data_IF_738966456616
#
_entry.id   IF_738966456616
#
_cell.length_a   1.000
_cell.length_b   1.000
_cell.length_c   1.000
_cell.angle_alpha   90.00
_cell.angle_beta   90.00
_cell.angle_gamma   90.00
#
_symmetry.space_group_name_H-M   'P 1'
#
loop_
_entity.id
_entity.type
_entity.pdbx_description
1 polymer ?
#
# COMPACT_ATOMS: atom_id res chain seq x y z
N UNK A 1 -39.59 -8.38 -10.45
CA UNK A 1 -37.94 -8.58 -10.81
C UNK A 1 -37.57 -8.17 -9.54
N UNK A 2 -37.07 -9.29 -8.31
CA UNK A 2 -36.42 -8.92 -7.02
C UNK A 2 -35.52 -7.98 -7.09
N UNK A 3 -35.24 -6.69 -6.68
CA UNK A 3 -34.16 -6.27 -6.12
C UNK A 3 -33.58 -7.06 -4.58
N UNK A 4 -32.65 -8.02 -4.83
CA UNK A 4 -32.11 -7.98 -3.11
C UNK A 4 -30.99 -7.19 -3.18
N UNK A 5 -31.23 -6.11 -2.41
CA UNK A 5 -30.33 -5.19 -1.94
C UNK A 5 -29.22 -6.17 -0.73
N UNK A 6 -28.08 -6.32 -1.13
CA UNK A 6 -27.57 -6.96 0.03
C UNK A 6 -26.88 -6.00 1.25
N UNK A 7 -27.95 -6.72 2.15
CA UNK A 7 -27.93 -6.06 3.71
C UNK A 7 -26.46 -5.48 3.69
N UNK A 8 -25.41 -4.47 3.59
CA UNK A 8 -24.24 -4.18 4.36
C UNK A 8 -24.62 -4.78 5.48
N UNK A 9 -23.93 -5.55 5.88
CA UNK A 9 -23.48 -6.30 7.31
C UNK A 9 -23.01 -5.00 7.81
N UNK A 10 -23.14 -4.47 9.33
CA UNK A 10 -22.42 -3.23 9.91
C UNK A 10 -22.00 -3.92 11.01
N UNK A 11 -20.29 -3.41 9.95
CA UNK A 11 -18.93 -3.54 10.60
C UNK A 11 -18.73 -2.60 11.99
N UNK A 12 -18.26 -3.79 12.46
CA UNK A 12 -18.03 -3.22 14.10
C UNK A 12 -16.48 -2.72 13.92
N UNK A 13 -16.65 -2.27 14.94
CA UNK A 13 -15.14 -1.27 15.15
C UNK A 13 -13.86 -2.17 14.49
N UNK A 14 -13.31 -1.06 13.61
CA UNK A 14 -11.66 -2.06 13.25
C UNK A 14 -11.04 -2.52 14.36
N UNK A 15 -10.33 -3.47 14.35
CA UNK A 15 -9.36 -3.47 15.52
C UNK A 15 -8.07 -2.37 15.30
N UNK A 16 -7.34 -2.03 16.33
CA UNK A 16 -5.43 -1.23 16.10
C UNK A 16 -4.83 -1.93 15.41
N UNK A 17 -4.64 -0.64 14.68
CA UNK A 17 -3.42 -1.46 12.99
C UNK A 17 -2.28 -1.56 13.65
N UNK A 18 -1.82 -2.65 13.18
CA UNK A 18 -0.36 -3.47 13.66
C UNK A 18 0.48 -3.11 12.70
N UNK A 19 1.40 -3.01 13.35
CA UNK A 19 3.16 -2.82 12.39
C UNK A 19 3.11 -4.16 11.62
N UNK A 20 3.51 -4.03 10.18
CA UNK A 20 3.49 -5.29 9.30
C UNK A 20 5.21 -5.52 9.36
N UNK A 21 6.05 -4.90 10.23
CA UNK A 21 7.39 -4.72 10.03
C UNK A 21 7.52 -4.30 8.22
N UNK A 22 7.60 -3.26 8.29
CA UNK A 22 8.02 -2.87 6.66
C UNK A 22 9.33 -2.76 6.68
N UNK A 23 9.93 -2.83 5.19
CA UNK A 23 11.08 -3.41 4.83
C UNK A 23 11.92 -1.92 4.80
N UNK A 24 13.11 -1.74 4.95
CA UNK A 24 13.92 -0.58 4.70
C UNK A 24 15.19 -0.88 3.93
N UNK A 25 15.64 0.14 3.44
CA UNK A 25 16.93 -0.32 2.80
C UNK A 25 18.30 -0.44 3.37
N UNK A 26 19.65 -0.09 2.82
CA UNK A 26 20.57 0.01 3.51
C UNK A 26 20.51 1.45 4.61
N UNK A 27 21.18 0.78 5.90
CA UNK A 27 21.30 2.30 6.90
C UNK A 27 19.82 2.41 7.51
N UNK A 28 18.95 1.78 7.39
CA UNK A 28 17.71 1.78 8.02
C UNK A 28 16.59 3.08 6.91
N UNK A 29 17.16 3.62 6.23
CA UNK A 29 16.29 4.13 5.47
C UNK A 29 15.59 3.53 3.88
N UNK A 30 14.39 3.98 3.75
CA UNK A 30 13.23 3.32 2.70
C UNK A 30 14.22 3.22 1.28
N UNK A 31 14.50 2.60 0.38
CA UNK A 31 14.52 2.54 -0.85
C UNK A 31 14.13 3.50 -1.56
N UNK A 32 14.91 3.98 -2.88
CA UNK A 32 14.27 4.68 -4.04
C UNK A 32 13.88 3.66 -5.03
N UNK A 33 12.51 3.70 -4.84
CA UNK A 33 11.90 2.80 -5.91
C UNK A 33 12.53 2.44 -7.16
N UNK A 34 12.75 3.71 -7.89
CA UNK A 34 13.82 3.61 -9.18
C UNK A 34 15.07 3.14 -9.20
N UNK A 35 15.63 3.04 -7.92
CA UNK A 35 17.10 2.95 -7.54
C UNK A 35 17.06 1.21 -7.05
N UNK A 36 15.73 0.77 -6.77
CA UNK A 36 16.25 -0.30 -5.85
C UNK A 36 15.66 -1.85 -7.05
N UNK A 37 17.10 -2.46 -7.04
CA UNK A 37 16.98 -4.02 -7.87
C UNK A 37 15.89 -4.82 -6.85
N UNK A 38 14.84 -5.18 -7.67
CA UNK A 38 14.34 -6.20 -6.86
C UNK A 38 14.66 -7.81 -6.44
N UNK A 39 15.29 -8.08 -7.38
CA UNK A 39 15.93 -9.54 -7.39
C UNK A 39 17.26 -9.32 -6.56
N UNK A 40 18.16 -8.50 -6.69
CA UNK A 40 19.01 -8.26 -5.10
C UNK A 40 18.01 -8.40 -3.94
N UNK A 41 16.92 -7.46 -3.95
CA UNK A 41 16.36 -7.80 -2.48
C UNK A 41 15.15 -8.49 -1.96
N UNK A 42 15.68 -9.91 -3.12
CA UNK A 42 14.57 -10.98 -2.62
C UNK A 42 13.21 -10.96 -2.84
N UNK A 43 12.95 -10.39 -3.81
CA UNK A 43 11.54 -10.10 -3.73
C UNK A 43 10.96 -10.75 -5.04
N UNK A 44 11.67 -11.81 -5.60
CA UNK A 44 11.41 -12.59 -7.52
C UNK A 44 10.17 -14.00 -6.37
N UNK A 45 8.99 -13.95 -6.87
CA UNK A 45 8.14 -14.61 -6.54
C UNK A 45 7.71 -14.66 -5.24
N UNK A 46 8.27 -13.35 -4.50
CA UNK A 46 7.87 -13.16 -3.48
C UNK A 46 6.13 -12.47 -3.51
N UNK A 47 5.56 -13.02 -2.21
CA UNK A 47 4.27 -12.36 -1.97
C UNK A 47 4.13 -11.31 -0.39
N UNK A 48 3.04 -11.07 -1.17
CA UNK A 48 3.13 -9.26 0.27
C UNK A 48 2.51 -8.25 -0.52
N UNK A 49 2.65 -6.47 0.30
CA UNK A 49 2.09 -6.08 0.32
C UNK A 49 3.19 -5.04 0.38
N UNK A 50 2.70 -4.05 -1.11
CA UNK A 50 3.77 -2.71 -0.86
C UNK A 50 3.34 -1.41 -1.07
N UNK A 51 3.65 -0.33 -0.99
CA UNK A 51 3.60 1.07 -1.11
C UNK A 51 4.54 2.11 -1.56
N UNK A 52 3.70 2.64 -2.50
CA UNK A 52 5.42 4.00 -3.16
C UNK A 52 4.80 5.05 -2.80
N UNK A 53 5.43 6.00 -2.69
CA UNK A 53 5.11 7.70 -2.12
C UNK A 53 6.10 8.80 -2.53
N UNK A 54 6.13 9.22 -2.73
CA UNK A 54 6.84 10.86 -3.13
C UNK A 54 7.48 11.49 -1.94
N UNK A 55 8.14 11.95 -1.43
CA UNK A 55 8.74 13.24 -1.07
C UNK A 55 8.63 14.40 -1.86
N UNK A 56 8.73 15.35 -1.09
CA UNK A 56 9.18 16.61 -2.19
C UNK A 56 8.09 18.03 -1.18
N UNK A 57 7.92 19.16 -2.36
CA UNK A 57 7.00 20.22 -1.99
C UNK A 57 5.59 19.77 -1.09
N UNK A 58 5.24 18.43 -1.74
CA UNK A 58 3.81 18.27 -1.39
C UNK A 58 4.11 16.85 -1.08
N UNK A 59 4.37 15.82 -0.18
CA UNK A 59 4.49 14.76 -0.22
C UNK A 59 2.86 13.93 -0.43
N UNK A 60 3.35 12.46 -0.36
CA UNK A 60 1.90 11.63 -1.17
C UNK A 60 1.92 10.54 -1.50
N UNK A 61 0.92 9.72 -0.80
CA UNK A 61 1.02 8.39 -1.21
C UNK A 61 0.82 8.09 -2.67
N UNK A 62 1.24 7.57 -3.63
CA UNK A 62 1.29 7.41 -4.94
C UNK A 62 0.83 6.17 -5.24
N UNK A 63 1.15 5.07 -4.41
CA UNK A 63 0.57 3.70 -4.91
C UNK A 63 0.91 2.58 -3.87
N UNK A 64 -0.78 1.84 -3.91
CA UNK A 64 -1.08 0.19 -2.85
C UNK A 64 -0.99 -0.81 -3.32
N UNK A 65 -0.52 -1.62 -3.70
CA UNK A 65 -0.14 -3.19 -4.11
C UNK A 65 -0.23 -4.30 -3.06
N UNK A 66 -1.38 -5.09 -3.62
CA UNK A 66 -0.44 -6.82 -3.03
C UNK A 66 -0.01 -7.75 -4.10
N UNK A 67 0.90 -8.19 -4.08
CA UNK A 67 1.27 -9.01 -5.15
C UNK A 67 1.54 -10.64 -4.92
N UNK A 68 2.09 -11.25 -5.67
CA UNK A 68 2.23 -12.83 -5.95
C UNK A 68 3.86 -12.71 -6.22
N UNK A 69 4.32 -11.63 -6.96
CA UNK A 69 5.49 -11.91 -7.13
C UNK A 69 6.16 -10.55 -7.61
N UNK A 70 6.19 -9.75 -6.34
CA UNK A 70 6.93 -8.48 -6.07
C UNK A 70 8.03 -7.91 -7.44
N UNK A 71 9.03 -8.68 -7.50
CA UNK A 71 9.91 -8.19 -8.42
C UNK A 71 9.45 -7.95 -9.70
N UNK A 72 8.00 -9.17 -10.62
CA UNK A 72 7.54 -8.54 -11.50
C UNK A 72 6.52 -7.18 -11.26
N UNK A 73 6.06 -7.18 -10.57
CA UNK A 73 5.12 -5.72 -9.82
C UNK A 73 5.83 -4.50 -9.95
N UNK A 74 7.13 -4.91 -9.57
CA UNK A 74 7.71 -3.31 -9.14
C UNK A 74 8.41 -2.96 -10.61
N UNK A 75 8.79 -4.09 -11.71
CA UNK A 75 9.41 -3.78 -12.64
C UNK A 75 8.36 -3.22 -13.73
N UNK A 76 6.98 -3.25 -13.32
CA UNK A 76 6.10 -3.31 -14.17
C UNK A 76 5.25 -1.57 -13.94
N UNK A 77 5.73 -1.32 -12.85
CA UNK A 77 5.21 0.09 -12.02
C UNK A 77 6.54 0.69 -12.16
N UNK A 78 7.73 0.64 -12.81
CA UNK A 78 8.89 1.11 -12.88
C UNK A 78 8.88 1.96 -14.02
N UNK A 79 7.52 1.30 -15.07
CA UNK A 79 7.67 1.62 -16.60
C UNK A 79 6.44 2.71 -16.68
N UNK A 80 5.39 2.71 -15.41
CA UNK A 80 4.04 2.67 -15.36
C UNK A 80 4.20 5.09 -15.33
N UNK A 81 4.06 5.12 -16.49
CA UNK A 81 3.87 6.99 -16.70
C UNK A 81 3.15 7.50 -15.46
N UNK A 82 1.71 7.03 -14.74
CA UNK A 82 0.83 7.66 -13.82
C UNK A 82 1.71 7.43 -12.78
N UNK A 83 2.64 6.31 -12.79
CA UNK A 83 3.59 6.76 -11.58
C UNK A 83 5.19 7.23 -12.01
N UNK A 84 5.41 7.17 -13.00
CA UNK A 84 7.08 7.81 -13.15
C UNK A 84 6.27 9.43 -13.12
N UNK A 85 5.37 10.16 -13.60
CA UNK A 85 5.07 11.75 -13.74
C UNK A 85 5.31 11.83 -12.12
N UNK A 86 4.89 11.34 -11.12
CA UNK A 86 5.91 12.29 -9.06
C UNK A 86 7.31 11.77 -9.39
N UNK A 87 8.27 11.35 -9.92
CA UNK A 87 9.41 11.58 -10.11
C UNK A 87 9.95 12.72 -10.23
N UNK A 88 9.29 13.72 -11.34
CA UNK A 88 9.29 15.22 -10.82
C UNK A 88 8.87 16.28 -9.94
N UNK A 89 8.17 15.51 -9.20
CA UNK A 89 8.00 16.03 -7.81
C UNK A 89 8.85 15.74 -7.19
N UNK A 90 9.84 15.07 -6.92
CA UNK A 90 10.93 14.06 -6.34
C UNK A 90 10.97 12.98 -6.31
N UNK A 91 12.12 12.59 -5.35
CA UNK A 91 12.19 10.81 -5.84
C UNK A 91 11.30 10.36 -5.08
N UNK A 92 10.76 8.91 -5.61
CA UNK A 92 10.20 7.78 -5.42
C UNK A 92 10.59 6.65 -4.33
N UNK A 93 9.65 6.57 -3.05
CA UNK A 93 10.21 5.49 -2.23
C UNK A 93 9.42 4.72 -2.40
N UNK A 94 9.92 3.50 -1.70
CA UNK A 94 8.94 2.27 -2.01
C UNK A 94 9.26 1.18 -0.32
N UNK A 95 7.90 0.71 0.00
CA UNK A 95 8.46 -0.34 0.96
C UNK A 95 7.62 -1.28 0.93
N UNK A 96 7.65 -3.17 2.05
CA UNK A 96 6.89 -3.65 1.26
C UNK A 96 7.31 -4.62 2.91
N UNK A 97 6.33 -5.54 2.94
CA UNK A 97 6.00 -6.38 3.78
C UNK A 97 5.63 -7.57 3.40
N UNK A 98 6.00 -8.93 4.15
CA UNK A 98 5.38 -10.29 3.76
C UNK A 98 4.01 -10.66 4.70
N UNK A 99 2.91 -10.23 3.99
CA UNK A 99 1.81 -10.55 4.55
C UNK A 99 0.98 -12.14 3.93
N UNK A 100 0.72 -12.68 4.84
CA UNK A 100 -0.15 -14.42 4.37
C UNK A 100 -0.89 -13.82 3.06
N UNK A 101 -0.89 -14.67 1.99
CA UNK A 101 -2.38 -14.40 1.10
C UNK A 101 -3.20 -13.83 1.38
N UNK A 102 -3.93 -14.75 2.20
CA UNK A 102 -5.13 -14.59 2.86
C UNK A 102 -5.38 -13.41 3.43
N UNK A 103 -4.63 -12.67 3.69
CA UNK A 103 -4.47 -11.08 4.54
C UNK A 103 -4.64 -10.08 3.46
N UNK A 104 -3.61 -10.09 2.06
CA UNK A 104 -3.02 -9.12 1.81
C UNK A 104 -4.32 -8.47 1.02
N UNK A 105 -5.21 -8.89 0.26
CA UNK A 105 -6.58 -8.31 -0.33
C UNK A 105 -6.95 -6.77 1.11
N UNK A 106 -7.33 -8.03 2.11
CA UNK A 106 -7.69 -6.77 3.54
C UNK A 106 -6.67 -5.80 4.08
N UNK A 107 -5.55 -5.82 3.71
CA UNK A 107 -4.10 -5.03 3.99
C UNK A 107 -4.58 -4.04 3.31
N UNK A 108 -4.74 -4.41 1.46
CA UNK A 108 -4.45 -3.42 0.34
C UNK A 108 -5.38 -2.52 0.22
N UNK A 109 -6.79 -3.14 0.81
CA UNK A 109 -7.99 -1.86 0.54
C UNK A 109 -7.65 -1.07 1.91
N UNK A 110 -7.65 -1.67 2.98
CA UNK A 110 -7.04 -0.48 4.25
C UNK A 110 -6.21 0.21 4.04
N UNK A 111 -5.39 0.19 3.55
CA UNK A 111 -4.31 1.15 3.37
C UNK A 111 -4.69 2.18 2.31
N UNK A 112 -4.99 1.72 0.95
CA UNK A 112 -6.03 2.14 -0.26
C UNK A 112 -6.74 3.14 0.54
N UNK A 113 -7.54 3.15 1.07
CA UNK A 113 -8.85 3.51 1.98
C UNK A 113 -8.23 4.81 2.82
N UNK A 114 -7.29 4.16 3.52
CA UNK A 114 -6.57 5.10 4.87
C UNK A 114 -5.60 6.62 4.21
N UNK A 115 -4.35 6.05 2.95
CA UNK A 115 -3.85 6.70 2.24
C UNK A 115 -4.31 7.09 1.13
N UNK A 116 -5.17 7.09 0.20
CA UNK A 116 -5.70 7.71 -0.74
C UNK A 116 -4.68 8.37 -1.81
N UNK A 117 -4.24 6.70 -1.74
CA UNK A 117 -2.90 6.72 -3.20
C UNK A 117 -3.40 7.73 -4.68
N UNK A 118 -2.35 8.80 -4.81
CA UNK A 118 -2.85 9.49 -5.71
C UNK A 118 -3.07 8.66 -7.22
N UNK A 119 -2.81 6.83 -7.69
CA UNK A 119 -2.42 6.11 -8.59
C UNK A 119 -3.51 5.23 -8.27
N UNK A 120 -4.65 5.09 -8.73
CA UNK A 120 -5.54 4.11 -8.75
C UNK A 120 -5.18 2.52 -8.87
N UNK A 121 -4.99 1.49 -7.94
CA UNK A 121 -4.35 0.42 -8.58
C UNK A 121 -6.21 -0.50 -8.91
N UNK A 122 -6.19 -0.64 -9.80
CA UNK A 122 -7.72 -1.42 -10.39
C UNK A 122 -7.62 -3.00 -9.82
N UNK A 123 -6.66 -3.78 -9.61
CA UNK A 123 -6.56 -5.04 -8.68
C UNK A 123 -7.05 -4.84 -7.37
N UNK A 124 -7.23 -3.64 -6.50
CA UNK A 124 -7.39 -3.25 -5.60
C UNK A 124 -8.81 -3.85 -5.02
N UNK A 125 -9.35 -4.62 -4.43
CA UNK A 125 -10.94 -5.30 -4.22
C UNK A 125 -11.46 -4.15 -3.49
N UNK A 126 -12.77 -4.23 -4.00
CA UNK A 126 -13.95 -3.36 -3.71
C UNK A 126 -14.14 -3.75 -1.69
N UNK A 127 -14.25 -2.14 -1.31
CA UNK A 127 -14.27 -2.34 0.25
C UNK A 127 -15.70 -3.58 0.64
N UNK A 128 -16.52 -3.63 0.18
CA UNK A 128 -17.81 -4.34 0.20
C UNK A 128 -16.98 -5.71 0.39
N UNK A 129 -16.43 -6.05 -0.19
CA UNK A 129 -15.91 -7.77 -0.72
C UNK A 129 -14.81 -8.75 0.35
N UNK A 130 -14.37 -7.36 1.09
CA UNK A 130 -12.95 -7.96 1.82
C UNK A 130 -13.25 -7.66 3.29
N UNK A 131 -13.13 -8.46 4.12
CA UNK A 131 -12.32 -8.15 5.47
C UNK A 131 -10.92 -7.21 5.75
N UNK A 132 -11.42 -6.12 5.95
CA UNK A 132 -10.06 -4.91 6.01
C UNK A 132 -9.36 -5.24 7.78
N UNK A 133 -8.09 -5.34 7.18
CA UNK A 133 -6.71 -5.50 7.80
C UNK A 133 -6.02 -4.03 8.13
N UNK A 134 -6.25 -3.94 9.70
CA UNK A 134 -5.31 -2.75 9.40
C UNK A 134 -3.78 -2.65 10.16
N UNK A 135 -3.56 -1.65 9.15
CA UNK A 135 -1.88 -1.61 9.48
C UNK A 135 -1.79 -0.48 9.65
N UNK A 136 -0.37 0.36 10.15
CA UNK A 136 0.63 1.05 10.62
C UNK A 136 1.11 1.51 8.99
N UNK A 137 1.01 2.35 8.29
CA UNK A 137 1.87 2.46 7.23
C UNK A 137 3.37 2.92 7.42
N UNK A 138 4.50 2.51 6.33
CA UNK A 138 5.83 2.96 6.47
C UNK A 138 5.96 4.23 7.42
N UNK A 139 6.95 3.86 8.04
CA UNK A 139 6.83 5.57 9.18
C UNK A 139 6.03 6.20 9.72
N UNK A 140 4.93 5.41 10.11
CA UNK A 140 3.92 6.29 11.04
C UNK A 140 3.43 5.75 12.26
N UNK A 141 3.42 6.60 13.01
CA UNK A 141 2.77 6.07 14.46
C UNK A 141 1.26 5.58 14.42
N UNK A 142 0.38 5.00 15.27
CA UNK A 142 -0.70 4.67 15.41
C UNK A 142 -1.07 6.66 15.86
N UNK A 143 -0.56 7.43 16.22
CA UNK A 143 -0.89 8.60 16.90
C UNK A 143 -1.08 9.66 15.58
N UNK A 144 0.01 8.95 14.43
CA UNK A 144 -0.11 9.81 13.26
C UNK A 144 -1.18 9.78 12.03
N UNK A 145 -1.64 8.00 12.31
CA UNK A 145 -2.43 7.86 11.65
C UNK A 145 -3.63 8.24 12.04
N UNK A 146 -4.14 7.80 13.41
CA UNK A 146 -5.23 8.79 13.61
C UNK A 146 -5.85 9.99 13.19
N UNK A 147 -4.56 10.87 13.77
CA UNK A 147 -4.72 12.60 13.60
C UNK A 147 -5.10 12.45 11.83
N UNK A 148 -4.89 12.00 10.79
CA UNK A 148 -4.71 11.97 9.51
C UNK A 148 -6.20 11.76 9.17
N UNK A 149 -7.26 10.54 10.02
CA UNK A 149 -8.97 10.26 10.17
C UNK A 149 -9.15 11.06 10.86
N UNK A 150 -8.93 12.23 11.55
CA UNK A 150 -9.58 13.14 12.48
C UNK A 150 -9.78 14.15 11.51
N UNK A 151 -8.93 14.32 10.35
CA UNK A 151 -8.49 15.60 9.65
C UNK A 151 -9.27 15.49 8.07
N UNK A 152 -9.34 14.38 7.52
CA UNK A 152 -10.27 14.04 6.50
C UNK A 152 -11.83 14.08 6.15
#
# INVERSE_FOLDING_TARGET
>A
MALFGRKKKPRGPLPAPLDPKWKHGGEGRFPRFLDLDPEAAGLKGASGVFVIWHTGSQPGWVYVGASQDMAADFFKLGDDDEILQYRNRGSLYCSWTFIRKEFQAGVQCYLTLALKPKVENPDCPEEEDVELVPVLPPGMTLEQLEKMFANG
#
